data_IF_270401778771
#
_entry.id   IF_270401778771
#
_cell.length_a   1.000
_cell.length_b   1.000
_cell.length_c   1.000
_cell.angle_alpha   90.00
_cell.angle_beta   90.00
_cell.angle_gamma   90.00
#
_symmetry.space_group_name_H-M   'P 1'
#
loop_
_entity.id
_entity.type
_entity.pdbx_description
1 polymer ?
#
# COMPACT_ATOMS: atom_id res chain seq x y z
N UNK A 1 -5.31 -2.39 -23.48
CA UNK A 1 -4.09 -1.89 -24.31
C UNK A 1 -3.39 -0.79 -23.17
N UNK A 2 -2.11 -1.46 -22.95
CA UNK A 2 -1.06 -0.64 -22.33
C UNK A 2 -0.35 -0.01 -23.70
N UNK A 3 -0.41 1.28 -23.74
CA UNK A 3 0.62 2.16 -24.41
C UNK A 3 1.87 2.00 -24.21
N UNK A 4 2.65 1.97 -24.67
CA UNK A 4 4.19 1.74 -24.77
C UNK A 4 5.20 2.24 -24.25
N UNK A 5 4.84 3.64 -24.77
CA UNK A 5 5.10 5.22 -24.39
C UNK A 5 4.48 5.65 -23.22
N UNK A 6 3.63 5.25 -22.55
CA UNK A 6 3.63 5.67 -21.61
C UNK A 6 4.23 5.55 -20.05
N UNK A 7 4.66 7.00 -19.22
CA UNK A 7 5.34 7.05 -18.44
C UNK A 7 4.74 6.63 -17.52
N UNK A 8 5.11 5.63 -16.11
CA UNK A 8 4.19 5.79 -14.94
C UNK A 8 3.45 7.13 -14.54
N UNK A 9 3.83 7.93 -14.61
CA UNK A 9 3.25 9.48 -14.18
C UNK A 9 2.21 9.79 -15.11
N UNK A 10 1.90 9.69 -16.72
CA UNK A 10 1.30 9.44 -17.26
C UNK A 10 0.14 8.89 -17.32
N UNK A 11 0.68 7.67 -16.97
CA UNK A 11 -0.11 6.30 -16.86
C UNK A 11 -1.26 6.44 -15.87
N UNK A 12 -0.24 6.82 -14.26
CA UNK A 12 -1.25 7.30 -13.12
C UNK A 12 -2.23 8.64 -12.97
N UNK A 13 -1.47 9.64 -14.21
CA UNK A 13 -2.69 10.85 -14.32
C UNK A 13 -3.63 10.12 -15.61
N UNK A 14 -4.33 9.76 -15.99
CA UNK A 14 -4.98 9.14 -16.73
C UNK A 14 -5.41 7.98 -15.88
N UNK A 15 -5.43 7.28 -15.18
CA UNK A 15 -6.09 6.07 -14.26
C UNK A 15 -6.67 7.29 -13.11
N UNK A 16 -6.27 8.32 -12.48
CA UNK A 16 -6.54 9.45 -12.13
C UNK A 16 -8.08 10.01 -12.28
N UNK A 17 -7.20 10.81 -13.67
CA UNK A 17 -8.93 11.23 -14.75
C UNK A 17 -9.73 10.44 -14.55
N UNK A 18 -9.61 9.08 -14.92
CA UNK A 18 -10.93 7.92 -15.20
C UNK A 18 -11.21 7.98 -13.97
N UNK A 19 -10.70 7.67 -12.80
CA UNK A 19 -11.40 7.63 -11.19
C UNK A 19 -12.47 8.63 -10.85
N UNK A 20 -11.78 9.50 -11.29
CA UNK A 20 -12.80 11.24 -10.77
C UNK A 20 -13.60 11.39 -11.75
N UNK A 21 -13.70 11.35 -13.08
CA UNK A 21 -14.92 11.05 -13.84
C UNK A 21 -15.97 10.20 -13.61
N UNK A 22 -15.65 8.74 -12.70
CA UNK A 22 -15.97 7.92 -12.87
C UNK A 22 -17.41 7.90 -11.22
N UNK A 23 -15.98 8.71 -10.36
CA UNK A 23 -17.06 9.19 -9.19
C UNK A 23 -16.95 9.91 -8.96
N UNK A 24 -17.73 11.41 -10.10
CA UNK A 24 -17.89 12.44 -9.55
C UNK A 24 -17.14 13.35 -8.63
N UNK A 25 -16.07 12.78 -7.98
CA UNK A 25 -15.22 13.69 -6.80
C UNK A 25 -13.94 13.58 -7.62
N UNK A 26 -13.86 15.30 -7.48
CA UNK A 26 -12.84 15.85 -7.99
C UNK A 26 -11.41 15.96 -7.72
N UNK A 27 -11.26 15.46 -5.82
CA UNK A 27 -9.92 15.25 -5.25
C UNK A 27 -10.24 14.00 -4.31
N UNK A 28 -9.20 13.38 -3.94
CA UNK A 28 -9.39 12.18 -2.63
C UNK A 28 -8.25 12.66 -1.63
N UNK A 29 -8.29 12.57 -0.46
CA UNK A 29 -7.86 13.92 0.85
C UNK A 29 -6.88 11.98 1.02
N UNK A 30 -7.59 10.89 1.46
CA UNK A 30 -7.18 9.74 1.54
C UNK A 30 -6.94 8.05 0.88
N UNK A 31 -5.84 7.51 0.35
CA UNK A 31 -6.26 6.48 -0.04
C UNK A 31 -5.79 5.07 1.20
N UNK A 32 -6.08 4.41 1.09
CA UNK A 32 -6.55 2.85 1.39
C UNK A 32 -6.03 1.99 0.69
N UNK A 33 -5.21 1.35 1.12
CA UNK A 33 -4.68 -0.22 -0.20
C UNK A 33 -4.99 -1.20 1.04
N UNK A 34 -5.88 -1.97 0.90
CA UNK A 34 -6.31 -3.27 1.60
C UNK A 34 -5.35 -4.43 1.29
N UNK A 35 -4.57 -5.30 2.04
CA UNK A 35 -3.84 -6.16 1.98
C UNK A 35 -4.60 -7.50 1.98
N UNK A 36 -3.55 -8.67 1.63
CA UNK A 36 -4.68 -9.55 2.29
C UNK A 36 -5.18 -9.92 3.70
N UNK A 37 -6.40 -10.44 3.90
CA UNK A 37 -7.16 -10.49 5.08
C UNK A 37 -7.75 -9.24 5.49
N UNK A 38 -7.24 -8.55 4.68
CA UNK A 38 -8.40 -7.00 5.18
C UNK A 38 -9.39 -6.50 4.48
N UNK A 39 -9.53 -7.45 3.41
CA UNK A 39 -10.84 -6.94 2.48
C UNK A 39 -12.34 -6.80 3.49
N UNK A 40 -12.51 -7.97 4.62
CA UNK A 40 -13.80 -7.56 5.51
C UNK A 40 -14.04 -5.68 5.99
N UNK A 41 -12.78 -5.05 6.54
CA UNK A 41 -12.14 -3.76 7.00
C UNK A 41 -13.45 -2.50 5.87
N UNK A 42 -13.51 -3.08 4.74
CA UNK A 42 -13.92 -1.95 3.42
C UNK A 42 -15.39 -1.34 4.17
N UNK A 43 -16.47 -2.75 4.77
CA UNK A 43 -17.75 -2.96 4.86
C UNK A 43 -17.64 -1.57 5.76
N UNK A 44 -16.59 -1.59 6.82
CA UNK A 44 -16.73 -1.17 8.29
C UNK A 44 -16.17 0.46 8.20
N UNK A 45 -15.40 0.83 7.00
CA UNK A 45 -15.04 2.00 6.45
C UNK A 45 -16.46 2.68 6.26
N UNK A 46 -17.79 1.99 5.67
CA UNK A 46 -19.00 2.97 5.36
C UNK A 46 -19.23 2.58 3.73
N UNK A 47 -20.24 3.03 3.48
CA UNK A 47 -20.90 2.58 2.28
C UNK A 47 -20.13 3.66 1.11
N UNK A 48 -19.74 3.00 -0.24
CA UNK A 48 -19.26 3.67 -0.86
C UNK A 48 -20.04 3.94 -2.01
N UNK A 49 -19.88 5.51 -2.16
CA UNK A 49 -20.60 6.25 -3.17
C UNK A 49 -20.48 5.55 -4.85
N UNK A 50 -19.38 5.40 -5.01
CA UNK A 50 -18.71 4.48 -6.00
C UNK A 50 -18.26 3.08 -6.01
N UNK A 51 -18.23 2.61 -7.04
CA UNK A 51 -17.43 1.40 -6.85
C UNK A 51 -16.67 0.77 -8.43
N UNK A 52 -15.65 0.63 -8.81
CA UNK A 52 -15.06 0.23 -9.99
C UNK A 52 -14.32 -0.68 -9.83
N UNK A 53 -14.30 -1.52 -11.00
CA UNK A 53 -13.36 -2.56 -11.69
C UNK A 53 -12.25 -2.24 -11.41
N UNK A 54 -11.10 -2.25 -11.26
CA UNK A 54 -9.43 -1.92 -11.40
C UNK A 54 -9.33 -2.57 -12.94
N UNK A 55 -9.66 -3.36 -13.22
CA UNK A 55 -9.56 -4.13 -14.83
C UNK A 55 -10.44 -2.87 -15.91
N UNK A 56 -10.84 -2.12 -15.82
CA UNK A 56 -12.24 -1.57 -16.19
C UNK A 56 -10.77 0.08 -16.24
N UNK A 57 -9.77 0.63 -15.07
CA UNK A 57 -8.97 1.65 -15.03
C UNK A 57 -7.43 1.39 -16.11
N UNK A 58 -7.18 2.94 -16.34
CA UNK A 58 -5.94 2.51 -17.02
C UNK A 58 -4.71 2.01 -16.07
N UNK A 59 -3.63 1.51 -16.86
CA UNK A 59 -2.70 0.84 -16.41
C UNK A 59 -2.70 -0.04 -15.11
N UNK A 60 -3.88 -0.58 -14.72
CA UNK A 60 -3.98 -1.20 -13.55
C UNK A 60 -4.19 -3.03 -14.02
N UNK A 61 -3.62 -3.69 -13.13
CA UNK A 61 -3.44 -4.91 -13.29
C UNK A 61 -4.33 -5.92 -12.40
N UNK A 62 -5.56 -6.41 -12.78
CA UNK A 62 -6.22 -6.84 -11.80
C UNK A 62 -5.88 -7.75 -11.11
N UNK A 63 -5.47 -7.93 -9.24
CA UNK A 63 -4.87 -9.01 -8.85
C UNK A 63 -5.75 -10.12 -8.86
N UNK A 64 -4.53 -11.19 -8.70
CA UNK A 64 -4.80 -12.50 -8.92
C UNK A 64 -5.25 -13.11 -7.59
N UNK A 65 -4.41 -13.03 -6.61
CA UNK A 65 -4.55 -13.66 -5.62
C UNK A 65 -6.08 -13.72 -4.96
N UNK A 66 -5.97 -14.88 -4.03
CA UNK A 66 -7.53 -14.99 -3.39
C UNK A 66 -7.25 -14.31 -2.46
N UNK A 67 -8.89 -13.36 -2.13
CA UNK A 67 -9.42 -12.67 -1.39
C UNK A 67 -9.04 -10.95 -1.02
N UNK A 68 -8.64 -10.91 -3.07
CA UNK A 68 -8.50 -9.47 -3.66
C UNK A 68 -9.96 -9.10 -4.39
N UNK A 69 -10.66 -8.21 -3.82
CA UNK A 69 -11.98 -8.14 -4.99
C UNK A 69 -11.67 -7.69 -6.30
N UNK A 70 -10.28 -6.53 -6.75
CA UNK A 70 -10.08 -6.30 -7.73
C UNK A 70 -11.23 -4.73 -7.93
N UNK A 71 -11.47 -4.11 -6.91
CA UNK A 71 -12.20 -2.70 -6.71
C UNK A 71 -11.60 -1.59 -6.33
N UNK A 72 -11.99 -0.64 -6.76
CA UNK A 72 -11.59 0.70 -6.35
C UNK A 72 -12.91 1.38 -6.00
N UNK A 73 -12.94 1.70 -4.80
CA UNK A 73 -14.11 1.96 -4.15
C UNK A 73 -13.79 3.56 -3.58
N UNK A 74 -15.03 4.58 -3.65
CA UNK A 74 -14.57 6.25 -3.02
C UNK A 74 -15.35 5.89 -1.86
N UNK A 75 -15.08 6.65 -0.83
CA UNK A 75 -16.18 6.65 0.19
C UNK A 75 -16.00 7.96 1.05
N UNK A 76 -17.17 8.59 1.98
CA UNK A 76 -16.87 9.57 2.25
C UNK A 76 -16.40 9.36 4.12
N UNK A 77 -15.74 9.48 4.62
CA UNK A 77 -15.35 9.44 5.93
C UNK A 77 -14.90 10.61 6.54
N UNK A 78 -15.65 10.93 7.66
CA UNK A 78 -15.18 12.03 8.35
C UNK A 78 -15.43 13.48 7.91
N UNK A 79 -16.37 13.35 6.53
CA UNK A 79 -15.77 15.20 5.74
C UNK A 79 -14.70 14.76 4.56
N UNK A 80 -14.29 13.51 4.59
CA UNK A 80 -13.08 13.57 3.80
C UNK A 80 -13.24 12.32 2.33
N UNK A 81 -12.80 12.56 1.08
CA UNK A 81 -13.33 12.15 0.13
C UNK A 81 -11.45 10.67 0.52
N UNK A 82 -12.21 9.11 0.45
CA UNK A 82 -10.79 8.28 0.43
C UNK A 82 -11.69 7.63 -0.25
N UNK A 83 -10.65 7.43 -1.15
CA UNK A 83 -10.15 5.57 -2.21
C UNK A 83 -9.65 5.08 -1.40
N UNK A 84 -10.52 3.89 -1.26
CA UNK A 84 -9.78 2.31 -0.91
C UNK A 84 -9.50 1.26 -2.22
N UNK A 85 -8.54 0.74 -2.29
CA UNK A 85 -8.48 -0.35 -3.29
C UNK A 85 -8.41 -1.27 -2.54
N UNK A 86 -9.32 -2.75 -3.17
CA UNK A 86 -9.82 -4.12 -2.75
C UNK A 86 -8.46 -4.57 -3.08
N UNK A 87 -7.57 -4.54 -2.94
CA UNK A 87 -6.54 -5.60 -3.36
C UNK A 87 -5.69 -4.67 -3.88
N UNK A 88 -4.20 -5.67 -4.23
CA UNK A 88 -3.14 -5.30 -4.92
C UNK A 88 -2.45 -6.06 -5.42
N UNK A 89 -1.65 -6.47 -6.44
CA UNK A 89 -0.88 -6.95 -7.09
C UNK A 89 0.48 -7.13 -6.23
N UNK A 90 1.10 -8.18 -6.28
CA UNK A 90 2.77 -8.15 -5.57
C UNK A 90 3.72 -8.59 -6.88
N UNK A 91 5.13 -7.72 -6.19
CA UNK A 91 6.44 -8.78 -7.22
C UNK A 91 6.49 -10.35 -7.62
N UNK A 92 6.27 -11.06 -6.35
CA UNK A 92 6.62 -12.17 -6.79
C UNK A 92 5.31 -13.01 -7.85
N UNK A 93 4.26 -11.83 -8.50
CA UNK A 93 3.57 -12.49 -9.41
C UNK A 93 3.79 -12.18 -11.05
N UNK A 94 5.50 -11.86 -10.97
CA UNK A 94 6.19 -11.41 -12.11
C UNK A 94 6.05 -10.32 -12.51
N UNK A 95 5.12 -9.36 -12.12
CA UNK A 95 5.20 -8.08 -12.81
C UNK A 95 6.37 -7.44 -12.60
N UNK A 96 6.33 -6.09 -13.13
CA UNK A 96 7.13 -5.29 -13.37
C UNK A 96 6.61 -4.22 -11.69
N UNK A 97 7.96 -3.62 -11.20
CA UNK A 97 7.14 -2.40 -9.76
C UNK A 97 6.31 -1.54 -10.37
N UNK A 98 6.62 -1.20 -11.87
CA UNK A 98 5.60 0.01 -12.04
C UNK A 98 4.29 -0.55 -11.89
N UNK A 99 3.69 -1.88 -11.94
CA UNK A 99 2.16 -2.29 -11.56
C UNK A 99 2.49 -2.33 -10.47
N UNK A 100 2.91 -2.91 -9.47
CA UNK A 100 2.81 -2.55 -8.03
C UNK A 100 2.61 -1.85 -7.62
N UNK A 101 3.13 -0.54 -7.69
CA UNK A 101 3.44 0.94 -7.44
C UNK A 101 2.29 1.64 -8.07
N UNK A 102 1.51 1.56 -9.14
CA UNK A 102 0.51 1.84 -10.01
C UNK A 102 -0.63 2.29 -8.98
N UNK A 103 -1.12 1.35 -8.06
CA UNK A 103 -2.03 2.02 -7.44
C UNK A 103 -2.03 3.43 -6.32
N UNK A 104 -0.63 2.74 -5.99
CA UNK A 104 -0.64 4.59 -5.30
C UNK A 104 -0.44 5.75 -6.34
N UNK A 105 0.37 5.47 -6.82
CA UNK A 105 0.53 7.18 -8.10
C UNK A 105 -0.81 7.33 -8.35
N UNK A 106 -1.21 6.38 -8.62
CA UNK A 106 -2.78 6.97 -9.17
C UNK A 106 -3.43 7.68 -7.75
N UNK A 107 -3.59 7.01 -6.50
CA UNK A 107 -4.19 7.59 -5.68
C UNK A 107 -3.76 8.94 -5.17
N UNK A 108 -2.29 9.34 -5.77
CA UNK A 108 -1.92 10.32 -5.53
C UNK A 108 -2.13 12.10 -6.41
N UNK A 109 -2.12 11.20 -7.80
CA UNK A 109 -2.61 11.62 -9.12
C UNK A 109 -3.85 12.00 -8.91
N UNK A 110 -5.12 11.07 -8.06
CA UNK A 110 -6.30 11.78 -7.73
C UNK A 110 -6.43 12.42 -6.87
N UNK A 111 -5.23 12.87 -5.78
CA UNK A 111 -5.21 14.27 -5.12
C UNK A 111 -4.50 13.95 -3.34
N UNK A 112 -4.80 12.41 -3.45
CA UNK A 112 -4.37 11.95 -1.98
C UNK A 112 -2.97 11.80 -1.39
N UNK A 113 -3.15 13.02 -0.36
CA UNK A 113 -1.79 12.72 0.12
C UNK A 113 -1.50 12.17 1.50
N UNK A 114 -2.34 11.35 1.66
CA UNK A 114 -1.75 10.28 2.90
C UNK A 114 -2.52 9.12 2.18
N UNK A 115 -1.31 7.54 2.18
CA UNK A 115 -1.47 6.55 1.84
C UNK A 115 -1.81 5.76 3.26
N UNK A 116 -2.88 5.21 3.49
CA UNK A 116 -2.48 3.78 4.30
C UNK A 116 -2.83 2.73 3.95
N UNK A 117 -1.43 1.74 3.86
CA UNK A 117 -0.75 0.83 3.60
C UNK A 117 -1.26 -0.75 4.75
N UNK A 118 -1.92 -1.07 4.73
CA UNK A 118 -2.14 -2.39 5.06
C UNK A 118 -1.72 -3.81 4.57
N UNK A 119 -1.38 -4.68 5.61
CA UNK A 119 -0.50 -6.17 4.83
C UNK A 119 -0.82 -6.91 5.82
N UNK A 120 -1.08 -8.36 5.57
CA UNK A 120 -0.47 -9.25 6.50
C UNK A 120 0.73 -9.94 6.76
N UNK A 121 1.06 -10.00 7.73
CA UNK A 121 2.71 -10.14 8.03
C UNK A 121 2.93 -11.39 9.52
N UNK A 122 4.16 -11.92 8.98
CA UNK A 122 4.41 -12.96 10.27
C UNK A 122 5.13 -11.98 10.96
N UNK A 123 4.93 -12.35 12.50
CA UNK A 123 5.24 -11.74 14.01
C UNK A 123 6.63 -12.05 14.40
N UNK A 124 7.54 -11.70 14.06
CA UNK A 124 8.79 -11.59 15.09
C UNK A 124 9.23 -11.98 16.45
N UNK A 125 8.55 -10.68 17.03
CA UNK A 125 8.75 -10.21 18.46
C UNK A 125 7.59 -11.16 19.17
N UNK A 126 7.96 -11.61 20.24
CA UNK A 126 7.27 -12.88 21.38
C UNK A 126 6.06 -12.34 21.92
N UNK A 127 5.92 -10.81 21.94
CA UNK A 127 5.13 -10.47 22.39
C UNK A 127 3.54 -9.73 21.60
N UNK A 128 3.91 -10.21 20.36
CA UNK A 128 3.16 -10.01 19.15
C UNK A 128 2.19 -11.08 18.84
N UNK A 129 0.93 -11.38 18.92
CA UNK A 129 -0.01 -12.46 18.69
C UNK A 129 -0.81 -12.42 17.47
N UNK A 130 -1.40 -13.35 16.97
CA UNK A 130 -2.05 -13.47 15.93
C UNK A 130 -2.79 -12.70 15.92
N UNK A 131 -3.54 -11.70 14.53
CA UNK A 131 -5.03 -11.07 14.67
C UNK A 131 -4.59 -9.79 15.53
N UNK A 132 -3.14 -9.13 16.17
CA UNK A 132 -2.71 -8.08 16.70
C UNK A 132 -2.68 -7.21 15.41
N UNK A 133 -3.04 -5.74 15.23
CA UNK A 133 -2.69 -4.45 14.59
C UNK A 133 -1.45 -3.82 15.28
N UNK A 134 -0.27 -4.12 14.45
CA UNK A 134 1.22 -3.59 14.74
C UNK A 134 1.03 -2.22 13.70
N UNK A 135 2.09 -0.81 14.16
CA UNK A 135 2.36 -0.38 13.31
C UNK A 135 3.25 -0.22 12.71
N UNK A 136 3.40 0.49 11.43
CA UNK A 136 5.05 -0.04 10.62
C UNK A 136 5.43 1.16 10.96
N UNK A 137 6.79 1.22 12.06
CA UNK A 137 7.72 2.45 12.37
C UNK A 137 9.03 2.41 11.51
N UNK A 138 9.28 1.34 10.78
CA UNK A 138 10.47 1.55 9.69
C UNK A 138 10.17 0.13 8.65
N UNK A 139 11.03 0.49 7.61
CA UNK A 139 10.98 -1.46 6.84
C UNK A 139 12.27 -1.27 6.59
N UNK A 140 13.13 -2.70 6.63
CA UNK A 140 13.96 -3.73 5.43
C UNK A 140 13.70 -4.27 4.35
N UNK A 141 13.66 -3.22 3.14
CA UNK A 141 13.57 -3.07 2.16
C UNK A 141 14.81 -4.90 1.33
N UNK A 142 14.02 -5.81 1.71
CA UNK A 142 15.08 -7.30 0.78
C UNK A 142 15.04 -7.97 -0.30
N UNK A 143 14.24 -7.16 -0.82
CA UNK A 143 13.85 -7.45 -2.20
C UNK A 143 14.76 -7.28 -3.16
N UNK A 144 15.51 -6.25 -2.72
CA UNK A 144 17.27 -5.73 -4.03
C UNK A 144 16.31 -5.04 -5.07
N UNK A 145 15.18 -4.60 -4.84
CA UNK A 145 14.21 -3.88 -5.61
C UNK A 145 13.90 -2.75 -5.35
N UNK A 146 14.16 -1.63 -6.22
CA UNK A 146 13.16 -0.61 -6.21
C UNK A 146 12.44 0.35 -7.19
N UNK A 147 11.27 1.08 -6.88
CA UNK A 147 10.21 1.22 -7.85
C UNK A 147 10.43 2.24 -8.37
N UNK A 148 11.64 3.02 -8.35
CA UNK A 148 12.17 4.17 -8.96
C UNK A 148 13.06 4.24 -9.96
N UNK A 149 13.26 4.52 -11.06
CA UNK A 149 13.81 4.23 -12.16
C UNK A 149 14.96 5.52 -12.56
N UNK A 150 16.19 5.88 -12.98
CA UNK A 150 17.09 6.89 -12.98
C UNK A 150 17.29 7.65 -11.65
N UNK A 151 18.27 9.04 -11.83
CA UNK A 151 18.30 9.95 -10.92
C UNK A 151 17.43 10.52 -9.37
N UNK A 152 16.65 9.85 -9.16
CA UNK A 152 15.54 9.87 -8.25
C UNK A 152 15.91 9.77 -6.63
N UNK A 153 16.55 10.66 -6.33
CA UNK A 153 17.03 11.06 -4.52
C UNK A 153 16.12 11.05 -3.77
N UNK A 154 15.74 9.97 -3.25
CA UNK A 154 14.31 10.09 -2.52
C UNK A 154 14.62 9.88 -1.39
N UNK A 155 14.43 10.71 -0.57
CA UNK A 155 14.67 10.52 1.79
C UNK A 155 13.66 9.84 1.90
N UNK A 156 13.94 9.02 2.50
CA UNK A 156 12.97 7.98 3.45
C UNK A 156 13.33 7.88 4.72
N UNK A 157 13.72 8.71 5.63
CA UNK A 157 13.67 9.39 6.82
C UNK A 157 12.15 9.60 7.08
N UNK A 158 11.64 9.37 8.16
CA UNK A 158 10.14 9.22 8.56
C UNK A 158 9.30 8.52 7.20
N UNK A 159 9.83 7.78 6.51
CA UNK A 159 8.76 7.19 5.77
C UNK A 159 7.69 6.83 5.76
N UNK A 160 7.59 5.84 7.50
CA UNK A 160 6.54 6.39 7.97
C UNK A 160 6.31 6.75 9.14
N UNK A 161 4.99 7.88 8.79
CA UNK A 161 5.07 9.58 9.48
C UNK A 161 4.98 9.11 10.76
N UNK A 162 5.74 10.00 11.47
CA UNK A 162 5.36 10.04 12.98
C UNK A 162 4.20 10.28 13.44
N UNK A 163 3.70 11.40 12.73
CA UNK A 163 2.07 12.67 13.12
C UNK A 163 1.60 11.27 12.62
N UNK A 164 0.84 10.76 11.59
CA UNK A 164 -0.03 9.44 11.43
C UNK A 164 -0.06 8.34 12.46
N UNK A 165 1.51 8.05 13.06
CA UNK A 165 1.58 6.89 14.03
C UNK A 165 1.16 7.54 15.45
N UNK A 166 1.24 8.61 15.37
CA UNK A 166 0.40 9.22 16.83
C UNK A 166 -1.09 9.71 17.00
N UNK A 167 -1.40 9.64 15.80
CA UNK A 167 -2.74 9.66 15.14
C UNK A 167 -3.52 8.63 15.47
N UNK A 168 -2.60 7.40 15.27
CA UNK A 168 -3.21 5.94 15.22
C UNK A 168 -3.34 5.72 16.83
N UNK A 169 -2.46 5.82 18.02
CA UNK A 169 -2.18 5.76 18.93
C UNK A 169 -3.37 6.79 19.63
N UNK A 170 -3.56 7.69 19.42
CA UNK A 170 -4.89 8.87 19.90
C UNK A 170 -6.54 7.87 19.62
N UNK A 171 -6.12 6.76 18.82
CA UNK A 171 -7.39 5.89 18.67
C UNK A 171 -7.53 5.04 19.50
N UNK A 172 -6.09 4.37 19.28
CA UNK A 172 -5.54 3.47 19.94
C UNK A 172 -4.63 3.27 21.05
N UNK A 173 -4.46 3.62 22.12
CA UNK A 173 -3.10 3.39 22.79
C UNK A 173 -2.37 2.13 22.86
N UNK A 174 -3.20 0.74 22.69
CA UNK A 174 -2.50 -0.25 22.72
C UNK A 174 -1.37 -0.40 21.53
N UNK A 175 -1.80 0.48 19.75
CA UNK A 175 -1.29 0.17 19.20
C UNK A 175 0.57 -0.05 19.47
N UNK A 176 1.39 -0.84 19.26
CA UNK A 176 2.54 -0.92 19.22
C UNK A 176 3.20 -1.01 17.96
N UNK A 177 4.51 -0.29 17.91
CA UNK A 177 5.00 -0.53 16.64
C UNK A 177 6.07 -1.51 16.82
N UNK A 178 6.71 -1.67 14.63
CA UNK A 178 8.05 -2.75 14.59
C UNK A 178 8.34 -2.13 13.21
N UNK A 179 9.22 -2.45 13.24
CA UNK A 179 10.08 -2.64 12.12
C UNK A 179 10.00 -3.85 10.56
N UNK A 180 9.05 -3.50 9.50
CA UNK A 180 8.62 -4.75 8.76
C UNK A 180 9.81 -4.75 7.96
N UNK A 181 10.06 -6.06 7.36
CA UNK A 181 10.89 -6.68 6.45
C UNK A 181 9.97 -7.12 5.18
N UNK A 182 10.03 -6.63 4.30
CA UNK A 182 9.71 -6.94 2.98
C UNK A 182 10.43 -7.47 2.30
N UNK A 183 10.30 -9.21 1.90
CA UNK A 183 10.79 -9.88 1.00
C UNK A 183 10.55 -10.46 -0.14
N UNK A 184 11.01 -10.95 -1.14
CA UNK A 184 10.40 -11.27 -2.30
C UNK A 184 9.06 -12.00 -2.62
N UNK A 185 9.18 -13.01 -1.93
CA UNK A 185 8.26 -14.44 -2.13
C UNK A 185 8.37 -15.27 -3.34
N UNK A 186 7.17 -16.11 -3.56
CA UNK A 186 6.37 -16.36 -2.92
C UNK A 186 6.24 -17.53 -1.32
N UNK A 187 7.56 -17.63 -1.22
CA UNK A 187 8.00 -18.62 -0.73
C UNK A 187 8.01 -18.17 0.57
N UNK A 188 7.59 -18.99 2.03
CA UNK A 188 7.90 -18.19 3.64
C UNK A 188 8.80 -18.68 3.79
N UNK A 189 9.48 -18.09 4.64
CA UNK A 189 10.56 -18.04 4.96
C UNK A 189 11.27 -19.25 6.37
N UNK A 190 12.20 -19.38 5.92
CA UNK A 190 12.48 -20.91 6.72
C UNK A 190 12.64 -20.20 8.30
N UNK A 191 12.66 -21.24 9.47
CA UNK A 191 13.35 -20.60 10.25
C UNK A 191 14.56 -20.26 10.47
N UNK A 192 15.90 -20.33 9.56
CA UNK A 192 16.64 -20.01 9.85
C UNK A 192 17.24 -18.71 9.04
N UNK A 193 16.12 -18.00 7.98
CA UNK A 193 15.65 -16.70 7.47
C UNK A 193 15.21 -16.36 8.84
N UNK A 194 14.37 -16.83 9.73
CA UNK A 194 13.60 -16.01 10.37
C UNK A 194 14.36 -15.42 11.69
N UNK A 195 15.10 -15.80 11.89
CA UNK A 195 16.71 -15.64 12.83
C UNK A 195 17.17 -14.16 12.52
N UNK A 196 17.52 -15.09 11.22
CA UNK A 196 18.87 -13.37 10.24
C UNK A 196 17.97 -12.39 10.41
N UNK A 197 15.96 -12.21 10.20
CA UNK A 197 15.76 -11.21 10.26
C UNK A 197 15.46 -10.60 11.40
N UNK A 198 15.26 -11.16 12.57
CA UNK A 198 15.52 -10.91 14.12
C UNK A 198 16.77 -9.92 14.04
N UNK A 199 17.69 -10.86 13.86
CA UNK A 199 19.46 -10.40 13.75
C UNK A 199 19.63 -8.97 13.49
N UNK A 200 18.34 -8.63 11.81
CA UNK A 200 18.81 -7.51 11.23
C UNK A 200 17.79 -6.41 11.48
N UNK A 201 16.79 -6.61 12.81
CA UNK A 201 16.48 -6.03 13.10
C UNK A 201 14.80 -5.83 13.01
N UNK A 202 13.99 -6.79 12.34
CA UNK A 202 12.91 -6.80 11.44
C UNK A 202 12.20 -7.42 12.84
N UNK A 203 10.88 -6.88 12.54
CA UNK A 203 9.55 -7.72 13.91
C UNK A 203 8.35 -8.06 13.28
N UNK A 204 8.94 -7.69 12.14
CA UNK A 204 7.31 -8.03 11.54
C UNK A 204 7.96 -8.61 9.38
N UNK A 205 7.27 -9.57 9.12
CA UNK A 205 7.90 -9.94 7.58
C UNK A 205 6.78 -10.25 6.84
N UNK A 206 6.71 -9.32 5.69
CA UNK A 206 6.06 -9.98 4.68
C UNK A 206 6.50 -9.36 3.21
N UNK A 207 5.70 -9.81 2.10
CA UNK A 207 6.08 -9.71 0.79
C UNK A 207 5.09 -8.62 -0.14
N UNK A 208 5.36 -7.68 0.72
CA UNK A 208 4.52 -6.46 -0.13
C UNK A 208 5.38 -4.83 0.42
N UNK A 209 4.34 -3.75 0.74
CA UNK A 209 4.12 -2.67 0.96
C UNK A 209 5.45 -1.94 0.68
N UNK A 210 6.61 -2.60 1.09
CA UNK A 210 8.33 -1.96 0.96
C UNK A 210 8.37 -0.73 -0.46
N UNK A 211 7.67 -1.59 -1.51
CA UNK A 211 7.67 -0.68 -2.90
C UNK A 211 6.42 0.64 -2.85
N UNK A 212 5.79 0.27 -2.72
CA UNK A 212 4.14 0.89 -2.39
C UNK A 212 4.89 2.07 -1.47
N UNK A 213 5.60 2.19 -0.38
CA UNK A 213 6.04 2.96 0.27
C UNK A 213 7.00 3.68 0.02
N UNK A 214 8.11 3.53 -0.82
CA UNK A 214 9.14 4.30 -1.65
C UNK A 214 8.43 5.08 -2.72
N UNK A 215 7.49 4.71 -3.31
CA UNK A 215 6.60 5.44 -4.28
C UNK A 215 5.48 6.31 -3.92
N UNK A 216 5.35 6.06 -2.82
CA UNK A 216 4.15 7.27 -1.89
C UNK A 216 4.90 8.17 -1.78
N UNK A 217 6.20 8.24 -1.01
CA UNK A 217 6.72 8.86 -0.39
C UNK A 217 7.63 10.14 -1.41
N UNK A 218 7.99 9.17 -2.98
CA UNK A 218 8.57 9.63 -3.97
C UNK A 218 7.54 10.71 -4.62
N UNK A 219 6.19 10.37 -4.11
CA UNK A 219 5.09 11.49 -4.76
C UNK A 219 4.83 12.50 -3.75
N UNK A 220 5.42 12.78 -2.60
CA UNK A 220 5.23 13.40 -1.85
C UNK A 220 4.04 12.94 -0.98
N UNK A 221 3.30 12.16 -0.24
CA UNK A 221 2.49 11.42 -0.04
C UNK A 221 3.27 11.33 1.48
N UNK A 222 2.32 10.82 2.64
CA UNK A 222 3.02 10.48 3.69
C UNK A 222 1.74 9.16 3.87
N UNK A 223 3.00 8.39 4.83
CA UNK A 223 2.40 7.12 4.54
C UNK A 223 1.87 6.65 6.14
N UNK A 224 1.09 5.92 6.25
CA UNK A 224 0.38 4.83 7.85
C UNK A 224 0.46 3.31 7.25
#
# INVERSE_FOLDING_TARGET
MTDPQATPDSAATAAATAIRDRTGIARFDVAVILGSGWAPAAAVLGEPTASIAMGDLPGFTPPTASGHGGQVLALQVGGRNVLVLLGRIHAYEGHDLRHVVHPVRTAIAAGASTVVLTNAAGGLRAEYSVGQPVLISDHLNLTARSPLVGAQFVDLVDAYSPRLRALARAVDPSLTEGVYAGLPGPHYETPAEIRMLRTLGADLVGMSTVHETIAARAGGAEVL
#
